data_IF_255425899798
#
_entry.id   IF_255425899798
#
_cell.length_a   1.000
_cell.length_b   1.000
_cell.length_c   1.000
_cell.angle_alpha   90.00
_cell.angle_beta   90.00
_cell.angle_gamma   90.00
#
_symmetry.space_group_name_H-M   'P 1'
#
loop_
_entity.id
_entity.type
_entity.pdbx_description
1 polymer ?
#
# COMPACT_ATOMS: atom_id res chain seq x y z
N UNK A 1 -26.31 6.60 7.00
CA UNK A 1 -25.32 7.16 5.75
C UNK A 1 -25.10 5.83 5.68
N UNK A 2 -24.47 5.74 4.37
CA UNK A 2 -23.22 4.41 3.93
C UNK A 2 -21.96 4.33 4.74
N UNK A 3 -21.58 3.52 5.45
CA UNK A 3 -20.07 3.12 6.16
C UNK A 3 -19.02 3.40 4.90
N UNK A 4 -18.46 4.64 5.15
CA UNK A 4 -17.02 4.64 4.25
C UNK A 4 -15.50 3.97 4.80
N UNK A 5 -14.80 3.38 3.33
CA UNK A 5 -14.04 2.61 3.57
C UNK A 5 -12.12 3.33 2.96
N UNK A 6 -11.68 2.57 3.69
CA UNK A 6 -10.06 2.95 3.43
C UNK A 6 -9.45 1.60 3.23
N UNK A 7 -8.42 1.81 2.25
CA UNK A 7 -7.98 0.73 1.42
C UNK A 7 -6.30 0.75 2.36
N UNK A 8 -5.32 -0.36 2.48
CA UNK A 8 -4.42 -0.91 2.89
C UNK A 8 -4.01 -1.83 1.68
N UNK A 9 -3.05 -1.86 1.05
CA UNK A 9 -2.00 -3.19 0.36
C UNK A 9 -0.82 -3.78 1.21
N UNK A 10 -0.84 -4.82 1.20
CA UNK A 10 0.04 -5.97 1.30
C UNK A 10 0.38 -6.98 0.67
N UNK A 11 2.08 -7.18 0.28
CA UNK A 11 2.14 -8.64 -0.35
C UNK A 11 1.69 -9.97 0.67
N UNK A 12 1.79 -9.35 1.92
CA UNK A 12 1.87 -10.82 2.92
C UNK A 12 -0.09 -10.80 3.35
N UNK A 13 -0.12 -11.67 3.85
CA UNK A 13 -1.77 -12.28 4.64
C UNK A 13 -1.48 -11.67 6.22
N UNK A 14 -2.39 -10.81 6.51
CA UNK A 14 -2.48 -10.24 7.91
C UNK A 14 -3.63 -10.32 8.35
N UNK A 15 -3.98 -10.88 9.56
CA UNK A 15 -5.25 -10.99 10.19
C UNK A 15 -5.65 -9.75 10.65
N UNK A 16 -4.56 -8.86 11.23
CA UNK A 16 -4.53 -7.40 11.67
C UNK A 16 -3.41 -6.72 11.06
N UNK A 17 -3.72 -5.28 11.39
CA UNK A 17 -2.43 -3.93 10.79
C UNK A 17 -2.22 -3.81 11.99
N UNK A 18 -1.39 -3.41 12.02
CA UNK A 18 -0.36 -2.75 13.67
C UNK A 18 0.14 -1.90 13.73
N UNK A 19 0.28 -0.78 13.90
CA UNK A 19 1.29 0.58 13.99
C UNK A 19 2.69 0.22 13.80
N UNK A 20 3.20 0.65 12.92
CA UNK A 20 4.76 0.62 12.74
C UNK A 20 5.28 1.61 12.12
N UNK A 21 6.58 2.02 11.91
CA UNK A 21 7.32 3.06 11.61
C UNK A 21 7.45 3.00 10.62
N UNK A 22 6.81 3.98 9.32
CA UNK A 22 7.11 4.18 8.04
C UNK A 22 8.34 4.53 7.89
N UNK A 23 8.64 4.13 6.39
CA UNK A 23 10.40 4.46 5.85
C UNK A 23 10.22 4.79 4.67
N UNK A 24 10.75 6.21 4.21
CA UNK A 24 10.99 6.75 3.45
C UNK A 24 12.05 7.68 3.12
N UNK A 25 12.84 7.95 1.77
CA UNK A 25 14.08 7.94 1.66
C UNK A 25 13.81 9.58 1.34
N UNK A 26 12.66 9.53 0.67
CA UNK A 26 12.28 11.26 0.11
C UNK A 26 11.55 12.46 1.13
N UNK A 27 10.94 11.87 2.21
CA UNK A 27 10.14 12.62 3.19
C UNK A 27 10.06 12.20 4.99
N UNK A 28 11.25 12.14 5.23
CA UNK A 28 11.23 11.19 6.67
C UNK A 28 10.44 12.08 7.27
N UNK A 29 10.14 13.16 7.64
CA UNK A 29 9.25 13.87 8.41
C UNK A 29 7.54 13.15 8.07
N UNK A 30 7.15 13.07 6.83
CA UNK A 30 5.70 12.74 6.84
C UNK A 30 5.72 10.68 7.57
N UNK A 31 7.11 10.39 7.39
CA UNK A 31 7.04 9.18 8.51
C UNK A 31 6.68 8.89 9.70
N UNK A 32 5.51 8.13 9.82
CA UNK A 32 4.76 8.43 11.23
C UNK A 32 4.46 6.86 11.90
N UNK A 33 4.74 6.86 13.28
CA UNK A 33 4.87 4.95 13.85
C UNK A 33 2.95 4.86 13.48
N UNK A 34 2.76 4.49 12.70
CA UNK A 34 0.95 4.16 12.41
C UNK A 34 0.57 3.64 11.06
N UNK A 35 -0.51 3.26 11.07
CA UNK A 35 -1.10 2.12 10.36
C UNK A 35 -1.33 3.43 9.08
N UNK A 36 -0.55 2.88 7.64
CA UNK A 36 -1.35 3.54 6.54
C UNK A 36 -2.54 3.47 5.90
N UNK A 37 -3.24 4.07 5.48
CA UNK A 37 -4.40 3.71 4.69
C UNK A 37 -4.71 4.81 3.49
N UNK A 38 -5.59 4.37 2.30
CA UNK A 38 -5.82 5.29 1.32
C UNK A 38 -6.97 5.04 0.84
N UNK A 39 -7.56 6.26 0.22
CA UNK A 39 -8.78 6.77 -0.18
C UNK A 39 -8.81 5.93 -1.44
N UNK A 40 -7.44 6.37 -2.12
CA UNK A 40 -7.01 5.62 -3.31
C UNK A 40 -7.18 3.94 -3.38
N UNK A 41 -7.61 3.12 -4.27
CA UNK A 41 -8.20 1.09 -4.37
C UNK A 41 -6.87 1.33 -5.09
N UNK A 42 -6.54 2.03 -6.25
CA UNK A 42 -5.07 1.66 -7.42
C UNK A 42 -3.86 1.79 -6.47
N UNK A 43 -3.43 2.85 -5.59
CA UNK A 43 -2.60 3.05 -5.08
C UNK A 43 -2.43 1.91 -3.83
N UNK A 44 -3.62 1.96 -3.21
CA UNK A 44 -3.44 0.18 -1.91
C UNK A 44 -2.69 -0.94 -2.84
N UNK A 45 -3.57 -1.63 -4.33
CA UNK A 45 -3.36 -2.17 -5.04
C UNK A 45 -1.79 -2.57 -5.48
N UNK A 46 -1.33 -1.34 -5.23
CA UNK A 46 0.28 -1.18 -5.99
C UNK A 46 1.14 -1.95 -5.17
N UNK A 47 0.85 -1.03 -3.55
CA UNK A 47 1.51 -2.01 -2.56
C UNK A 47 1.22 -3.27 -2.09
N UNK A 48 0.10 -4.09 -2.43
CA UNK A 48 -0.12 -5.44 -2.38
C UNK A 48 0.61 -6.20 -3.26
N UNK A 49 1.25 -5.51 -4.04
CA UNK A 49 2.01 -6.32 -5.54
C UNK A 49 3.48 -7.04 -4.79
N UNK A 50 3.89 -6.31 -4.02
CA UNK A 50 5.21 -6.99 -3.41
C UNK A 50 6.44 -6.12 -3.97
N UNK A 51 7.52 -6.41 -3.71
CA UNK A 51 8.86 -6.15 -4.10
C UNK A 51 9.58 -7.34 -4.55
N UNK A 52 10.36 -7.98 -5.13
CA UNK A 52 11.04 -8.72 -5.56
C UNK A 52 12.89 -8.35 -5.40
N UNK A 53 13.43 -8.05 -5.20
CA UNK A 53 14.61 -7.56 -5.12
C UNK A 53 15.80 -7.68 -6.33
N UNK A 54 16.25 -7.50 -6.80
CA UNK A 54 16.97 -7.74 -7.82
C UNK A 54 18.60 -7.18 -7.17
N UNK A 55 18.54 -6.54 -6.28
CA UNK A 55 19.89 -6.01 -5.51
C UNK A 55 19.29 -5.03 -4.31
N UNK A 56 20.89 -4.83 -3.80
CA UNK A 56 20.32 -3.82 -2.45
C UNK A 56 19.35 -2.35 -2.41
N UNK A 57 19.45 -2.02 -3.96
CA UNK A 57 19.52 -0.88 -4.39
C UNK A 57 18.06 -0.77 -4.74
N UNK A 58 17.39 -1.77 -4.31
CA UNK A 58 15.81 -2.25 -4.71
C UNK A 58 15.10 -0.88 -4.12
N UNK A 59 14.47 -0.18 -5.08
CA UNK A 59 13.16 0.89 -4.69
C UNK A 59 11.89 0.84 -5.26
N UNK A 60 10.83 1.03 -4.71
CA UNK A 60 9.58 1.51 -4.74
C UNK A 60 9.48 2.82 -4.79
N UNK A 61 8.41 3.39 -5.90
CA UNK A 61 8.04 4.76 -5.60
C UNK A 61 7.04 5.37 -6.60
N UNK A 62 6.08 5.49 -6.00
CA UNK A 62 4.88 6.66 -6.65
C UNK A 62 5.63 7.98 -7.61
N UNK A 63 5.59 8.00 -8.31
CA UNK A 63 6.12 9.55 -9.09
C UNK A 63 4.55 10.42 -9.31
N UNK A 64 4.51 11.34 -9.73
CA UNK A 64 3.10 12.39 -9.91
C UNK A 64 3.14 11.94 -11.80
N UNK A 65 3.95 11.66 -12.44
CA UNK A 65 3.94 11.47 -14.08
C UNK A 65 3.37 9.96 -13.86
N UNK A 66 3.74 9.37 -13.52
CA UNK A 66 3.19 8.16 -13.56
C UNK A 66 1.85 7.87 -13.25
N UNK A 67 1.24 9.02 -12.56
CA UNK A 67 0.07 8.92 -11.73
C UNK A 67 -0.36 7.72 -10.48
N UNK A 68 -1.16 7.22 -11.21
CA UNK A 68 -1.62 5.69 -9.66
C UNK A 68 -0.81 4.60 -10.04
N UNK A 69 0.57 4.72 -10.57
CA UNK A 69 1.27 3.64 -10.73
C UNK A 69 2.64 3.35 -9.98
N UNK A 70 3.49 2.45 -9.71
CA UNK A 70 4.08 1.87 -9.01
C UNK A 70 5.33 1.95 -9.68
N UNK A 71 6.54 2.62 -9.87
CA UNK A 71 7.70 2.68 -10.61
C UNK A 71 8.32 1.20 -9.27
N UNK A 72 9.06 0.12 -10.10
CA UNK A 72 9.59 -0.44 -9.50
C UNK A 72 11.64 -0.55 -9.97
N UNK A 73 12.67 -0.06 -9.05
CA UNK A 73 13.45 0.37 -9.92
C UNK A 73 14.56 -1.13 -8.99
N UNK A 74 15.12 -1.42 -9.84
CA UNK A 74 16.18 -2.82 -9.37
C UNK A 74 15.17 -3.96 -9.01
N UNK A 75 14.00 -3.55 -8.37
CA UNK A 75 13.32 -4.98 -8.17
C UNK A 75 11.88 -4.65 -9.21
N UNK A 76 10.94 -6.32 -9.06
CA UNK A 76 9.69 -6.25 -9.63
C UNK A 76 8.43 -6.78 -8.64
N UNK A 77 7.24 -6.80 -9.25
CA UNK A 77 6.39 -7.39 -8.65
C UNK A 77 6.21 -8.83 -8.49
N UNK A 78 6.20 -9.08 -7.49
CA UNK A 78 5.71 -10.60 -6.76
C UNK A 78 4.76 -11.23 -7.99
N UNK A 79 5.20 -11.80 -9.56
CA UNK A 79 4.86 -12.18 -10.87
C UNK A 79 4.13 -13.93 -10.22
N UNK A 80 2.99 -13.71 -10.48
CA UNK A 80 2.27 -15.20 -10.48
C UNK A 80 2.03 -15.14 -8.93
N UNK A 81 2.29 -14.77 -8.10
CA UNK A 81 2.35 -14.40 -6.49
C UNK A 81 0.75 -14.02 -6.05
N UNK A 82 0.21 -13.77 -4.91
CA UNK A 82 -1.05 -13.61 -4.20
C UNK A 82 -0.52 -12.00 -3.63
N UNK A 83 -1.01 -10.99 -4.13
CA UNK A 83 -1.49 -9.89 -2.85
C UNK A 83 -2.54 -9.47 -2.11
N UNK A 84 -2.65 -8.46 -1.56
CA UNK A 84 -3.59 -8.30 -0.49
C UNK A 84 -4.19 -7.14 -0.03
N UNK A 85 -5.73 -6.81 -0.32
CA UNK A 85 -6.11 -5.91 -0.19
C UNK A 85 -7.46 -5.36 1.05
N UNK A 86 -6.92 -4.57 1.64
CA UNK A 86 -7.62 -4.39 3.23
C UNK A 86 -8.64 -3.93 2.82
N UNK A 87 -9.97 -3.71 3.71
CA UNK A 87 -11.02 -2.83 3.43
C UNK A 87 -10.84 -2.72 5.08
N UNK A 88 -10.72 -1.14 5.51
CA UNK A 88 -10.49 -0.38 6.60
C UNK A 88 -11.43 0.22 6.64
N UNK A 89 -12.01 0.64 8.47
CA UNK A 89 -13.24 1.43 8.72
C UNK A 89 -12.89 2.63 8.75
N UNK A 90 -13.21 3.74 8.04
CA UNK A 90 -12.56 5.19 7.67
C UNK A 90 -12.64 5.94 8.91
N UNK A 91 -13.64 5.51 10.20
CA UNK A 91 -14.05 6.35 11.15
C UNK A 91 -12.87 6.31 12.09
N UNK A 92 -12.23 5.11 12.06
CA UNK A 92 -10.36 5.07 13.13
C UNK A 92 -9.61 5.59 12.44
N UNK A 93 -9.64 6.54 11.27
CA UNK A 93 -8.36 6.68 10.64
C UNK A 93 -8.92 8.41 10.41
N UNK A 94 -7.39 9.56 10.83
CA UNK A 94 -7.02 10.45 10.67
C UNK A 94 -7.02 11.07 9.50
N UNK A 95 -6.85 12.04 8.90
CA UNK A 95 -6.83 12.38 7.38
C UNK A 95 -5.19 12.82 7.57
N UNK A 96 -4.25 12.51 6.78
CA UNK A 96 -2.65 12.71 6.67
C UNK A 96 -2.34 14.08 5.70
N UNK A 97 -2.77 13.56 4.57
CA UNK A 97 -2.61 14.76 3.42
C UNK A 97 -2.84 13.92 1.71
N UNK A 98 -3.44 14.74 1.13
CA UNK A 98 -3.95 13.93 0.04
C UNK A 98 -4.82 12.69 -0.08
N UNK A 99 -4.43 11.60 -0.82
CA UNK A 99 -5.26 10.42 -0.28
C UNK A 99 -5.08 9.53 0.94
N UNK A 100 -4.06 9.81 1.96
CA UNK A 100 -3.26 9.16 2.83
C UNK A 100 -4.18 9.35 4.12
N UNK A 101 -4.30 8.43 4.72
CA UNK A 101 -4.67 8.13 6.09
C UNK A 101 -3.85 7.67 7.02
N UNK A 102 -4.07 8.19 8.39
CA UNK A 102 -3.58 7.05 9.40
C UNK A 102 -4.33 6.96 10.75
N UNK A 103 -3.42 5.49 11.34
CA UNK A 103 -4.41 5.34 12.50
C UNK A 103 -3.64 4.69 13.61
N UNK A 104 -3.06 4.79 14.55
CA UNK A 104 -2.25 5.17 15.20
C UNK A 104 -2.48 3.82 16.59
N UNK A 105 -3.38 2.87 16.41
CA UNK A 105 -4.09 1.71 16.50
C UNK A 105 -4.06 0.38 16.13
N UNK A 106 -3.85 -0.45 16.44
CA UNK A 106 -4.30 -1.91 15.83
C UNK A 106 -5.71 -1.38 14.96
N UNK A 107 -5.70 -2.23 14.03
CA UNK A 107 -7.17 -2.62 12.96
C UNK A 107 -6.98 -4.04 12.70
N UNK A 108 -8.21 -4.45 13.15
CA UNK A 108 -8.16 -5.47 12.18
C UNK A 108 -9.47 -5.05 10.76
N UNK A 109 -8.97 -5.58 9.71
CA UNK A 109 -9.23 -5.67 8.49
C UNK A 109 -11.19 -5.85 8.26
N UNK A 110 -12.50 -5.52 7.99
CA UNK A 110 -13.13 -5.66 8.05
C UNK A 110 -13.73 -6.75 6.32
N UNK A 111 -12.79 -6.45 5.34
CA UNK A 111 -12.57 -7.28 4.79
C UNK A 111 -11.13 -7.56 4.03
N UNK A 112 -10.91 -8.82 3.45
CA UNK A 112 -9.60 -9.33 2.64
C UNK A 112 -10.37 -9.31 1.79
N UNK A 113 -9.25 -8.77 0.67
CA UNK A 113 -9.56 -9.35 -0.91
C UNK A 113 -7.95 -9.85 -1.39
N UNK A 114 -7.94 -10.82 -1.33
CA UNK A 114 -7.19 -11.62 -2.02
C UNK A 114 -6.83 -11.18 -3.80
N UNK A 115 -5.63 -10.72 -4.43
CA UNK A 115 -5.54 -10.39 -5.91
C UNK A 115 -4.55 -11.02 -6.73
N UNK A 116 -4.43 -11.48 -7.48
CA UNK A 116 -3.65 -11.85 -8.21
C UNK A 116 -2.74 -11.07 -8.97
N UNK A 117 -1.63 -11.09 -8.60
CA UNK A 117 -0.15 -9.86 -9.19
C UNK A 117 -0.51 -10.01 -10.66
N UNK A 118 -0.39 -10.67 -11.34
CA UNK A 118 -0.78 -10.57 -12.61
C UNK A 118 -2.06 -9.81 -13.12
N UNK A 119 -2.87 -9.77 -13.06
CA UNK A 119 -4.02 -9.26 -12.73
C UNK A 119 -3.66 -7.29 -13.33
N UNK A 120 -2.61 -6.98 -12.52
CA UNK A 120 -2.63 -5.20 -11.94
C UNK A 120 -1.02 -4.90 -12.41
N UNK A 121 -0.47 -6.10 -13.22
CA UNK A 121 0.65 -5.40 -13.74
C UNK A 121 1.08 -3.93 -14.65
N UNK A 122 -0.69 -3.70 -15.25
CA UNK A 122 -0.73 -2.09 -15.62
C UNK A 122 -0.63 -1.04 -14.86
N UNK A 123 -0.27 -1.45 -13.47
CA UNK A 123 -0.36 -0.78 -12.71
C UNK A 123 1.19 -0.22 -12.73
N UNK A 124 1.99 -1.18 -12.84
CA UNK A 124 3.55 -0.96 -12.41
C UNK A 124 4.00 -0.34 -14.06
N UNK A 125 5.61 0.37 -13.14
CA UNK A 125 6.63 0.63 -14.37
C UNK A 125 7.84 0.11 -13.93
N UNK A 126 8.15 -0.80 -14.67
CA UNK A 126 9.52 -1.52 -14.42
C UNK A 126 10.99 -0.72 -14.86
N UNK A 127 11.63 -0.24 -14.34
CA UNK A 127 12.87 0.73 -14.64
C UNK A 127 14.37 -0.23 -13.97
#
# INVERSE_FOLDING_TARGET
>A
MAKEYLYHGSPKKLDKLVPNQAYDTGFQEGCQYAVYATSNRNMAICFSLGCVEENDNAERIMLPEYGDKMVFKHCHPNYGGTGYLYMLDKAKFTHAMGTQWVCYEEIVPEKIIEISVDDYLNLCVIE
#
